data_IF_462896631930
#
_entry.id   IF_462896631930
#
_cell.length_a   1.000
_cell.length_b   1.000
_cell.length_c   1.000
_cell.angle_alpha   90.00
_cell.angle_beta   90.00
_cell.angle_gamma   90.00
#
_symmetry.space_group_name_H-M   'P 1'
#
loop_
_entity.id
_entity.type
_entity.pdbx_description
1 polymer ?
#
# COMPACT_ATOMS: atom_id res chain seq x y z
N UNK A 1 30.83 -53.16 -39.86
CA UNK A 1 29.85 -53.12 -39.00
C UNK A 1 30.36 -52.92 -37.97
N UNK A 2 30.68 -51.36 -37.76
CA UNK A 2 30.33 -51.02 -35.82
C UNK A 2 30.09 -49.53 -35.96
N UNK A 3 29.51 -48.81 -35.47
CA UNK A 3 28.47 -47.88 -35.02
C UNK A 3 30.18 -46.56 -34.72
N UNK A 4 30.11 -45.41 -35.06
CA UNK A 4 30.58 -44.64 -33.90
C UNK A 4 29.53 -43.25 -34.07
N UNK A 5 28.50 -43.10 -32.99
CA UNK A 5 27.50 -42.30 -33.74
C UNK A 5 28.00 -40.91 -32.83
N UNK A 6 27.69 -39.71 -34.03
CA UNK A 6 28.06 -38.24 -33.73
C UNK A 6 27.33 -37.55 -32.36
N UNK A 7 28.54 -37.83 -31.65
CA UNK A 7 28.45 -36.71 -30.08
C UNK A 7 28.24 -35.19 -30.78
N UNK A 8 26.86 -34.76 -30.89
CA UNK A 8 26.63 -33.60 -30.89
C UNK A 8 27.07 -33.00 -29.77
N UNK A 9 27.98 -31.86 -29.53
CA UNK A 9 28.09 -31.41 -28.16
C UNK A 9 26.75 -30.76 -27.66
N UNK A 10 26.50 -31.29 -27.05
CA UNK A 10 24.88 -30.38 -26.51
C UNK A 10 25.44 -29.62 -25.39
N UNK A 11 25.76 -28.10 -26.10
CA UNK A 11 25.91 -26.88 -25.28
C UNK A 11 24.60 -27.10 -24.13
N UNK A 12 24.65 -27.34 -22.78
CA UNK A 12 24.30 -27.42 -21.88
C UNK A 12 23.71 -25.55 -21.72
N UNK A 13 22.79 -25.44 -21.95
CA UNK A 13 21.99 -24.19 -21.95
C UNK A 13 22.54 -23.61 -20.00
N UNK A 14 23.33 -23.01 -20.09
CA UNK A 14 23.38 -21.95 -18.63
C UNK A 14 22.43 -22.22 -18.32
N UNK A 15 21.61 -22.52 -17.21
CA UNK A 15 21.15 -22.66 -16.32
C UNK A 15 21.01 -21.04 -15.65
N UNK A 16 20.75 -20.25 -16.58
CA UNK A 16 20.53 -18.64 -15.93
C UNK A 16 19.46 -18.75 -14.44
N UNK A 17 21.16 -18.42 -13.77
CA UNK A 17 20.28 -18.57 -11.99
C UNK A 17 19.46 -17.03 -11.86
N UNK A 18 18.22 -17.90 -11.10
CA UNK A 18 17.33 -16.81 -10.64
C UNK A 18 18.13 -15.95 -9.69
N UNK A 19 19.41 -15.47 -10.39
CA UNK A 19 20.31 -14.43 -9.59
C UNK A 19 19.84 -13.27 -8.65
N UNK A 20 18.91 -12.82 -7.57
CA UNK A 20 19.37 -11.65 -7.25
C UNK A 20 18.38 -11.35 -7.05
N UNK A 21 17.20 -11.46 -7.38
CA UNK A 21 16.28 -10.21 -6.82
C UNK A 21 15.68 -10.47 -5.63
N UNK A 22 16.79 -10.44 -4.73
CA UNK A 22 16.28 -10.08 -3.64
C UNK A 22 15.81 -8.74 -3.23
N UNK A 23 14.66 -8.43 -3.04
CA UNK A 23 14.44 -7.33 -2.67
C UNK A 23 14.67 -6.71 -1.30
N UNK A 24 15.85 -5.92 -1.24
CA UNK A 24 16.55 -5.49 -0.11
C UNK A 24 15.56 -4.81 1.15
N UNK A 25 16.12 -4.75 2.32
CA UNK A 25 14.93 -4.65 3.42
C UNK A 25 14.81 -3.16 3.56
N UNK A 26 15.70 -2.01 3.11
CA UNK A 26 15.34 -0.66 2.36
C UNK A 26 14.26 -0.10 1.24
N UNK A 27 14.51 -1.41 0.68
CA UNK A 27 13.75 -0.84 -1.00
C UNK A 27 12.68 -1.56 -0.03
N UNK A 28 12.40 -2.90 0.94
CA UNK A 28 10.93 -3.32 0.97
C UNK A 28 9.91 -2.30 1.92
N UNK A 29 10.66 -1.55 2.95
CA UNK A 29 10.32 -0.48 3.61
C UNK A 29 9.60 0.67 2.88
N UNK A 30 10.27 1.04 1.93
CA UNK A 30 9.67 2.11 1.14
C UNK A 30 8.58 1.20 0.28
N UNK A 31 8.22 0.13 0.04
CA UNK A 31 7.57 0.01 -0.79
C UNK A 31 5.76 -0.32 0.39
N UNK A 32 6.69 -0.52 1.68
CA UNK A 32 5.31 -0.55 2.49
C UNK A 32 5.02 0.64 3.01
N UNK A 33 6.24 1.62 2.90
CA UNK A 33 5.74 3.17 3.38
C UNK A 33 4.68 3.52 1.83
N UNK A 34 5.11 3.35 0.96
CA UNK A 34 4.17 3.47 -0.36
C UNK A 34 3.01 3.23 -0.37
N UNK A 35 2.77 2.09 0.01
CA UNK A 35 1.75 1.12 0.33
C UNK A 35 0.61 2.20 1.06
N UNK A 36 1.06 2.85 1.90
CA UNK A 36 0.41 3.21 3.10
C UNK A 36 -0.51 4.23 3.03
N UNK A 37 -0.20 5.17 1.17
CA UNK A 37 -0.45 6.41 0.95
C UNK A 37 -0.42 7.33 2.14
N UNK A 38 0.78 7.97 2.50
CA UNK A 38 0.66 8.71 3.62
C UNK A 38 0.24 10.42 3.27
N UNK A 39 0.23 11.03 1.76
CA UNK A 39 -0.63 11.82 1.57
C UNK A 39 -2.12 11.87 1.61
N UNK A 40 -3.04 11.01 1.18
CA UNK A 40 -4.00 10.45 1.37
C UNK A 40 -4.67 10.96 2.94
N UNK A 41 -3.70 10.10 3.98
CA UNK A 41 -3.74 10.23 5.31
C UNK A 41 -4.22 11.43 5.66
N UNK A 42 -3.09 12.04 5.29
CA UNK A 42 -2.83 13.87 6.21
C UNK A 42 -3.78 14.89 5.45
N UNK A 43 -3.46 15.27 3.97
CA UNK A 43 -4.41 15.69 3.73
C UNK A 43 -5.98 15.24 3.47
N UNK A 44 -6.68 13.86 3.18
CA UNK A 44 -7.67 13.19 3.37
C UNK A 44 -8.29 13.15 4.33
N UNK A 45 -7.85 12.25 5.04
CA UNK A 45 -8.15 11.07 6.13
C UNK A 45 -8.21 12.12 7.98
N UNK A 46 -7.11 12.70 7.80
CA UNK A 46 -7.15 13.11 9.40
C UNK A 46 -8.04 13.95 9.00
N UNK A 47 -7.89 15.26 8.08
CA UNK A 47 -9.32 16.34 8.20
C UNK A 47 -10.54 15.94 8.33
N UNK A 48 -10.67 15.15 7.30
CA UNK A 48 -11.86 14.31 7.78
C UNK A 48 -12.58 13.79 8.79
N UNK A 49 -11.67 12.95 9.43
CA UNK A 49 -12.47 12.61 10.96
C UNK A 49 -12.12 13.93 11.82
N UNK A 50 -11.28 14.40 11.73
CA UNK A 50 -11.84 15.85 12.38
C UNK A 50 -13.41 16.75 12.54
N UNK A 51 -13.35 16.16 10.93
CA UNK A 51 -14.42 17.47 10.68
C UNK A 51 -15.24 16.83 10.93
N UNK A 52 -16.05 15.41 10.57
CA UNK A 52 -16.73 14.07 10.86
C UNK A 52 -17.04 14.11 12.55
N UNK A 53 -15.90 13.88 13.34
CA UNK A 53 -15.96 13.86 15.01
C UNK A 53 -16.23 14.93 15.65
N UNK A 54 -15.43 15.87 15.12
CA UNK A 54 -15.46 17.33 15.89
C UNK A 54 -14.65 16.51 17.62
N UNK A 55 -13.83 15.79 17.74
CA UNK A 55 -13.13 15.42 18.60
C UNK A 55 -11.46 15.73 18.70
N UNK A 56 -11.28 16.18 19.69
CA UNK A 56 -9.17 16.81 19.79
C UNK A 56 -8.60 15.75 20.27
N UNK A 57 -9.65 14.50 20.42
CA UNK A 57 -8.59 13.56 20.88
C UNK A 57 -8.28 12.35 19.95
N UNK A 58 -8.53 12.93 18.15
CA UNK A 58 -7.65 12.17 17.53
C UNK A 58 -6.95 10.88 17.37
N UNK A 59 -5.71 12.17 17.41
CA UNK A 59 -4.37 11.53 17.64
C UNK A 59 -3.98 10.65 18.65
N UNK A 60 -4.86 10.34 19.49
CA UNK A 60 -4.80 9.23 20.46
C UNK A 60 -5.05 7.73 20.20
N UNK A 61 -6.43 7.65 18.77
CA UNK A 61 -6.77 6.99 18.49
C UNK A 61 -5.11 6.45 17.24
N UNK A 62 -4.32 6.83 17.03
CA UNK A 62 -3.38 6.46 16.40
C UNK A 62 -2.65 6.07 17.30
N UNK A 63 -2.05 6.56 18.81
CA UNK A 63 -1.18 5.64 19.56
C UNK A 63 -1.77 4.58 19.36
N UNK A 64 -3.21 4.12 19.98
CA UNK A 64 -3.35 3.02 20.61
C UNK A 64 -3.41 2.27 19.13
N UNK A 65 -4.02 2.49 17.82
CA UNK A 65 -3.98 1.64 16.46
C UNK A 65 -1.98 1.62 16.23
N UNK A 66 -1.06 2.22 16.40
CA UNK A 66 0.08 1.86 16.67
C UNK A 66 0.80 1.09 17.45
N UNK A 67 0.14 0.26 18.25
CA UNK A 67 0.82 0.08 19.05
C UNK A 67 -0.07 -1.56 19.02
N UNK A 68 -0.85 -1.27 18.51
CA UNK A 68 -1.43 -2.51 17.96
C UNK A 68 -1.01 -3.14 17.08
N UNK A 69 -0.30 -2.71 16.31
CA UNK A 69 0.40 -2.66 14.40
C UNK A 69 1.35 -3.65 15.47
N UNK A 70 1.96 -2.73 16.57
CA UNK A 70 3.52 -3.43 16.76
C UNK A 70 3.42 -4.50 17.30
N UNK A 71 2.37 -4.64 17.96
CA UNK A 71 2.37 -6.10 18.66
C UNK A 71 1.72 -6.96 18.13
N UNK A 72 0.84 -6.73 16.93
CA UNK A 72 0.82 -7.67 15.83
C UNK A 72 2.42 -7.92 14.59
N UNK A 73 2.96 -6.93 14.40
CA UNK A 73 4.13 -6.96 13.83
C UNK A 73 4.95 -7.75 14.66
N UNK A 74 5.45 -7.71 15.75
CA UNK A 74 6.14 -8.87 16.19
C UNK A 74 5.82 -10.37 16.65
N UNK A 75 4.23 -10.37 16.72
CA UNK A 75 3.91 -12.00 16.47
C UNK A 75 3.89 -12.23 14.88
N UNK A 76 4.12 -11.49 13.72
CA UNK A 76 4.13 -11.75 12.85
C UNK A 76 5.06 -12.15 12.33
N UNK A 77 6.55 -11.19 12.72
CA UNK A 77 7.98 -11.84 12.62
C UNK A 77 8.47 -12.48 13.34
N UNK A 78 7.34 -13.43 14.30
CA UNK A 78 7.93 -14.74 14.85
C UNK A 78 7.63 -15.50 13.98
N UNK A 79 6.05 -15.60 13.33
CA UNK A 79 5.80 -16.82 12.85
C UNK A 79 6.46 -16.91 11.09
N UNK A 80 7.00 -16.02 10.46
CA UNK A 80 7.31 -15.25 9.89
C UNK A 80 9.13 -16.08 9.41
N UNK A 81 9.57 -16.41 10.24
CA UNK A 81 10.60 -17.60 10.55
C UNK A 81 10.62 -18.96 10.62
N UNK A 82 9.36 -18.84 10.34
CA UNK A 82 9.14 -20.46 10.73
C UNK A 82 8.08 -21.20 9.16
N UNK A 83 8.01 -20.29 8.06
CA UNK A 83 6.71 -20.43 7.37
C UNK A 83 7.18 -19.58 5.75
N UNK A 84 8.22 -20.17 5.46
CA UNK A 84 8.75 -19.93 3.56
C UNK A 84 7.28 -19.84 2.77
N UNK A 85 6.13 -19.62 2.50
CA UNK A 85 5.45 -19.60 1.19
C UNK A 85 4.51 -18.56 1.32
N UNK A 86 4.25 -18.29 0.31
CA UNK A 86 3.54 -17.29 -0.78
C UNK A 86 1.83 -16.82 -0.52
N UNK A 87 1.45 -17.60 0.81
CA UNK A 87 0.43 -16.91 0.65
C UNK A 87 0.24 -17.05 2.62
N UNK A 88 0.67 -16.19 2.85
CA UNK A 88 1.36 -16.02 4.27
C UNK A 88 0.33 -15.95 4.99
N UNK A 89 -0.56 -15.02 5.09
CA UNK A 89 -1.54 -15.12 6.36
C UNK A 89 -2.20 -16.23 6.53
N UNK A 90 -2.96 -16.65 5.06
CA UNK A 90 -3.40 -17.92 5.32
C UNK A 90 -2.88 -19.11 6.01
N UNK A 91 -1.78 -19.07 5.39
CA UNK A 91 -0.96 -20.10 5.60
C UNK A 91 -0.59 -20.11 7.03
N UNK A 92 -0.26 -18.95 8.08
CA UNK A 92 0.06 -18.72 9.29
C UNK A 92 -1.34 -18.88 10.32
N UNK A 93 -1.86 -18.63 9.55
CA UNK A 93 -3.96 -18.98 10.83
C UNK A 93 -4.06 -20.58 10.54
N UNK A 94 -4.16 -20.86 9.34
CA UNK A 94 -4.28 -22.69 8.81
C UNK A 94 -3.82 -23.37 9.75
N UNK A 95 -2.16 -22.77 10.08
CA UNK A 95 -1.12 -23.61 10.74
C UNK A 95 -1.43 -23.64 12.06
N UNK A 96 -1.78 -22.62 12.66
CA UNK A 96 -1.78 -21.82 14.12
C UNK A 96 -3.16 -22.33 14.43
N UNK A 97 -4.52 -21.96 13.56
CA UNK A 97 -6.15 -22.45 14.71
C UNK A 97 -6.65 -23.41 13.55
N UNK A 98 -5.69 -23.95 12.65
CA UNK A 98 -6.78 -24.95 11.69
C UNK A 98 -7.46 -24.19 10.67
N UNK A 99 -7.96 -25.35 9.34
CA UNK A 99 -7.81 -24.68 8.17
C UNK A 99 -9.25 -23.63 8.15
N UNK A 100 -10.41 -24.63 8.40
CA UNK A 100 -11.22 -23.48 8.40
C UNK A 100 -11.04 -21.56 8.92
N UNK A 101 -10.06 -21.62 9.98
CA UNK A 101 -10.33 -20.34 10.48
C UNK A 101 -9.00 -19.70 9.37
N UNK A 102 -8.06 -20.42 8.76
CA UNK A 102 -7.43 -19.93 7.52
C UNK A 102 -8.18 -19.49 6.56
N UNK A 103 -9.23 -20.17 5.42
CA UNK A 103 -10.27 -20.04 4.74
C UNK A 103 -10.80 -18.52 5.33
N UNK A 104 -11.58 -18.93 6.32
CA UNK A 104 -12.39 -17.35 7.16
C UNK A 104 -11.35 -16.35 6.82
N UNK A 105 -10.57 -16.00 7.21
CA UNK A 105 -9.58 -14.94 7.58
C UNK A 105 -9.08 -14.80 5.80
N UNK A 106 -8.89 -15.61 5.30
CA UNK A 106 -8.33 -15.05 3.45
C UNK A 106 -9.76 -14.64 2.46
N UNK A 107 -11.05 -14.94 3.20
CA UNK A 107 -12.61 -14.49 2.79
C UNK A 107 -12.47 -13.15 3.05
N UNK A 108 -12.30 -12.67 4.53
CA UNK A 108 -12.39 -11.62 4.82
C UNK A 108 -10.68 -10.49 4.39
N UNK A 109 -10.22 -11.26 4.10
CA UNK A 109 -8.89 -10.43 3.58
C UNK A 109 -9.19 -10.21 1.87
N UNK A 110 -9.86 -11.06 1.21
CA UNK A 110 -10.59 -10.91 -0.24
C UNK A 110 -11.51 -9.54 -0.13
N UNK A 111 -12.43 -9.46 1.01
CA UNK A 111 -13.58 -8.65 0.95
C UNK A 111 -13.19 -7.45 1.57
N UNK A 112 -11.88 -7.07 2.19
CA UNK A 112 -11.29 -6.13 2.77
C UNK A 112 -10.72 -5.51 1.85
N UNK A 113 -9.81 -6.39 0.80
CA UNK A 113 -8.81 -5.92 0.24
C UNK A 113 -10.17 -5.17 -1.26
N UNK A 114 -11.07 -5.41 -1.75
CA UNK A 114 -11.83 -4.93 -2.53
C UNK A 114 -12.84 -4.02 -2.46
N UNK A 115 -13.21 -3.98 -1.24
CA UNK A 115 -14.15 -2.72 -0.66
C UNK A 115 -12.85 -1.43 0.00
N UNK A 116 -11.59 -1.34 -0.06
CA UNK A 116 -10.61 -1.07 -0.11
C UNK A 116 -10.29 -0.21 -1.38
N UNK A 117 -9.91 -0.96 -2.79
CA UNK A 117 -10.17 -0.65 -3.76
C UNK A 117 -11.20 0.43 -4.19
N UNK A 118 -12.27 -0.24 -4.06
CA UNK A 118 -13.42 0.65 -4.40
C UNK A 118 -13.34 2.01 -4.02
N UNK A 119 -13.20 1.59 -2.76
CA UNK A 119 -13.16 3.02 -1.86
C UNK A 119 -12.25 4.52 -2.56
N UNK A 120 -10.86 3.75 -2.45
CA UNK A 120 -9.45 4.33 -2.99
C UNK A 120 -9.86 4.91 -4.14
N UNK A 121 -10.33 4.13 -5.31
CA UNK A 121 -10.75 4.57 -7.10
C UNK A 121 -12.26 5.50 -6.57
N UNK A 122 -12.84 5.16 -5.98
CA UNK A 122 -13.95 6.30 -5.79
C UNK A 122 -13.52 7.39 -5.32
N UNK A 123 -12.90 7.22 -4.42
CA UNK A 123 -11.87 9.00 -3.94
C UNK A 123 -11.23 9.88 -4.96
N UNK A 124 -10.31 9.12 -5.51
CA UNK A 124 -9.45 9.06 -6.14
C UNK A 124 -10.11 9.88 -7.77
N UNK A 125 -11.68 9.05 -8.17
CA UNK A 125 -12.45 9.95 -9.04
C UNK A 125 -13.19 10.83 -9.10
N UNK A 126 -13.54 11.02 -7.48
CA UNK A 126 -14.27 12.32 -7.12
C UNK A 126 -13.28 13.99 -7.11
N UNK A 127 -11.97 13.42 -6.50
CA UNK A 127 -11.06 14.29 -6.46
C UNK A 127 -10.65 15.09 -8.13
N UNK A 128 -10.39 14.14 -9.32
CA UNK A 128 -10.17 14.13 -10.16
C UNK A 128 -11.27 14.73 -11.29
N UNK A 129 -12.13 14.18 -10.09
CA UNK A 129 -13.86 15.19 -11.42
C UNK A 129 -14.06 16.51 -10.88
N UNK A 130 -13.86 16.98 -9.56
CA UNK A 130 -13.73 18.24 -8.75
C UNK A 130 -12.15 19.33 -9.65
N UNK A 131 -10.93 18.61 -9.67
CA UNK A 131 -9.95 18.98 -10.74
C UNK A 131 -10.25 19.65 -12.05
N UNK A 132 -10.58 18.70 -12.58
CA UNK A 132 -11.23 18.80 -13.91
C UNK A 132 -12.22 20.37 -14.15
N UNK A 133 -13.32 19.76 -13.02
CA UNK A 133 -14.43 20.90 -12.90
C UNK A 133 -13.50 22.80 -12.73
N UNK A 134 -12.79 22.53 -11.45
CA UNK A 134 -12.17 23.87 -11.13
C UNK A 134 -10.98 24.25 -11.73
N UNK A 135 -10.29 23.34 -12.66
CA UNK A 135 -9.26 24.52 -14.02
C UNK A 135 -9.67 24.31 -15.12
N UNK A 136 -10.80 23.22 -15.94
CA UNK A 136 -11.33 23.64 -16.79
C UNK A 136 -12.69 23.46 -17.51
N UNK A 137 -13.31 23.54 -16.28
CA UNK A 137 -14.81 23.75 -16.33
C UNK A 137 -15.63 22.45 -16.59
N UNK A 138 -14.44 21.22 -16.74
CA UNK A 138 -15.71 20.01 -17.65
C UNK A 138 -16.03 19.16 -16.73
N UNK A 139 -17.59 19.49 -16.54
CA UNK A 139 -18.20 18.32 -15.45
C UNK A 139 -18.20 16.97 -15.54
N UNK A 140 -17.29 16.40 -15.89
CA UNK A 140 -17.07 14.98 -15.73
C UNK A 140 -17.44 14.10 -14.62
N UNK A 141 -18.63 13.01 -14.62
CA UNK A 141 -18.89 12.62 -13.53
C UNK A 141 -17.57 11.35 -12.86
N UNK A 142 -17.79 11.38 -11.60
CA UNK A 142 -16.55 11.16 -10.80
C UNK A 142 -16.45 9.53 -11.06
N UNK A 143 -17.64 9.14 -11.18
CA UNK A 143 -17.68 7.42 -11.89
C UNK A 143 -16.49 7.42 -12.68
N UNK A 144 -16.90 7.95 -14.07
CA UNK A 144 -16.31 8.19 -15.29
C UNK A 144 -14.56 7.99 -14.88
N UNK A 145 -14.32 9.00 -14.22
CA UNK A 145 -12.71 9.21 -13.66
C UNK A 145 -12.55 8.15 -12.86
N UNK A 146 -13.06 7.49 -12.15
CA UNK A 146 -12.71 6.37 -11.05
C UNK A 146 -12.74 4.85 -12.31
N UNK A 147 -13.56 4.89 -13.12
CA UNK A 147 -13.37 3.48 -14.10
C UNK A 147 -11.71 3.70 -15.16
N UNK A 148 -11.67 5.28 -15.15
CA UNK A 148 -10.36 5.41 -16.15
C UNK A 148 -9.55 5.02 -15.30
N UNK A 149 -9.24 5.57 -14.40
CA UNK A 149 -8.33 5.21 -13.24
C UNK A 149 -7.77 3.90 -12.86
N UNK A 150 -8.94 3.27 -12.81
CA UNK A 150 -8.99 1.82 -12.31
C UNK A 150 -8.48 0.41 -13.38
N UNK A 151 -8.88 1.17 -14.72
CA UNK A 151 -8.56 0.73 -16.27
C UNK A 151 -7.12 0.99 -16.17
N UNK A 152 -6.06 1.87 -16.19
CA UNK A 152 -5.20 2.18 -16.27
C UNK A 152 -4.44 1.52 -15.26
N UNK A 153 -4.17 1.61 -13.55
CA UNK A 153 -4.20 1.07 -12.79
C UNK A 153 -3.93 -0.84 -13.25
N UNK A 154 -5.08 -0.97 -13.86
CA UNK A 154 -5.10 -2.96 -13.80
C UNK A 154 -4.08 -2.87 -15.21
N UNK A 155 -3.81 -2.11 -15.83
CA UNK A 155 -3.28 -2.11 -17.83
C UNK A 155 -1.95 -2.14 -17.13
N UNK A 156 -1.28 -0.90 -16.19
CA UNK A 156 0.13 -1.02 -15.36
C UNK A 156 0.35 -1.90 -14.34
N UNK A 157 -0.52 -2.91 -14.09
CA UNK A 157 -0.33 -3.70 -13.25
C UNK A 157 -0.08 -5.31 -14.18
N UNK A 158 -0.89 -5.35 -15.25
CA UNK A 158 -0.24 -6.46 -16.71
C UNK A 158 0.99 -6.20 -17.40
N UNK A 159 1.43 -4.90 -17.25
CA UNK A 159 2.57 -4.29 -17.81
C UNK A 159 4.13 -4.82 -16.95
N UNK A 160 5.17 -4.92 -17.26
CA UNK A 160 6.71 -4.97 -16.73
C UNK A 160 6.75 -4.51 -15.77
N UNK A 161 6.83 -5.40 -14.55
CA UNK A 161 6.28 -4.96 -12.75
C UNK A 161 7.26 -3.97 -12.60
N UNK A 162 8.74 -4.14 -13.50
CA UNK A 162 9.99 -3.01 -13.29
C UNK A 162 9.69 -1.90 -13.57
N UNK A 163 8.75 -1.31 -14.49
CA UNK A 163 8.55 -0.42 -15.17
C UNK A 163 7.43 0.32 -13.96
N UNK A 164 6.51 -0.32 -13.24
CA UNK A 164 5.82 -0.13 -12.35
C UNK A 164 6.18 0.17 -11.26
N UNK A 165 7.44 -0.36 -10.94
CA UNK A 165 7.97 -0.05 -9.88
C UNK A 165 8.59 0.92 -9.49
N UNK A 166 9.52 1.49 -11.07
CA UNK A 166 9.76 3.03 -11.00
C UNK A 166 9.30 3.55 -10.69
N UNK A 167 8.02 4.30 -11.36
CA UNK A 167 6.74 4.88 -11.23
C UNK A 167 6.64 5.29 -10.04
N UNK A 168 5.90 3.86 -8.96
CA UNK A 168 5.61 4.28 -7.44
C UNK A 168 6.65 4.41 -6.75
N UNK A 169 7.91 4.57 -7.34
CA UNK A 169 9.00 4.92 -6.99
C UNK A 169 9.26 6.40 -6.55
N UNK A 170 9.13 6.79 -7.98
CA UNK A 170 9.11 8.51 -7.93
C UNK A 170 7.46 9.31 -7.82
N UNK A 171 6.42 8.55 -7.55
CA UNK A 171 5.20 9.30 -7.41
C UNK A 171 5.36 9.05 -5.35
N UNK A 172 6.00 8.18 -4.81
CA UNK A 172 5.82 8.09 -3.74
C UNK A 172 7.24 9.26 -3.14
N UNK A 173 8.26 9.20 -3.70
CA UNK A 173 9.22 10.27 -3.99
C UNK A 173 8.46 11.39 -3.50
N UNK A 174 7.91 11.70 -4.54
CA UNK A 174 7.13 13.30 -4.44
C UNK A 174 5.70 13.40 -3.44
N UNK A 175 5.69 12.64 -3.48
CA UNK A 175 4.11 12.29 -2.05
C UNK A 175 4.82 12.75 -0.89
N UNK A 176 6.22 12.01 -0.67
CA UNK A 176 6.43 12.76 0.33
C UNK A 176 7.40 13.63 0.72
N UNK A 177 7.89 14.26 -0.56
CA UNK A 177 8.08 15.84 -0.55
C UNK A 177 6.59 16.77 -0.13
N UNK A 178 5.98 16.18 -0.98
CA UNK A 178 4.46 17.37 -0.59
C UNK A 178 4.31 16.86 0.73
N UNK A 179 3.87 15.54 1.80
CA UNK A 179 3.69 15.37 3.59
C UNK A 179 5.02 16.58 3.45
N UNK A 180 6.17 16.24 3.84
CA UNK A 180 6.96 17.21 4.80
C UNK A 180 6.91 18.79 4.67
N UNK A 181 6.11 18.83 2.98
CA UNK A 181 6.26 21.04 2.85
C UNK A 181 4.62 21.20 3.83
N UNK A 182 3.71 20.07 3.57
CA UNK A 182 2.14 20.30 4.56
C UNK A 182 2.55 20.37 5.75
N UNK A 183 3.14 19.29 6.10
CA UNK A 183 3.91 19.30 8.04
C UNK A 183 4.91 20.71 7.93
N UNK A 184 5.45 21.23 7.80
CA UNK A 184 6.37 22.38 7.55
C UNK A 184 5.26 23.84 7.73
N UNK A 185 4.48 23.66 6.43
CA UNK A 185 3.57 24.62 6.34
C UNK A 185 2.49 25.04 7.57
N UNK A 186 1.91 23.66 8.11
CA UNK A 186 1.40 23.44 9.06
C UNK A 186 2.11 23.99 10.59
N UNK A 187 3.17 23.81 10.88
CA UNK A 187 4.02 24.03 11.73
C UNK A 187 4.15 25.46 12.24
N UNK A 188 3.75 26.12 10.65
CA UNK A 188 4.36 27.68 10.51
C UNK A 188 3.13 28.76 10.94
N UNK A 189 2.40 28.20 10.30
CA UNK A 189 1.19 28.49 10.36
C UNK A 189 -0.40 28.31 11.12
N UNK A 190 0.31 27.58 12.38
CA UNK A 190 -0.64 27.30 13.63
C UNK A 190 -1.40 28.08 14.24
N UNK A 191 -2.16 28.47 14.34
CA UNK A 191 -2.83 29.56 14.78
C UNK A 191 -3.20 30.35 16.11
N UNK A 192 -2.89 28.52 17.18
CA UNK A 192 -2.86 28.35 18.13
C UNK A 192 -1.64 27.96 18.90
N UNK A 193 -0.60 27.70 17.93
CA UNK A 193 1.01 27.29 18.45
C UNK A 193 0.82 25.85 18.59
N UNK A 194 2.13 25.13 18.92
CA UNK A 194 2.09 23.85 18.93
C UNK A 194 1.61 23.33 20.49
N UNK A 195 0.12 22.92 20.61
CA UNK A 195 -0.39 22.09 21.66
C UNK A 195 -0.70 21.33 21.78
N UNK A 196 -0.59 20.59 23.20
CA UNK A 196 -0.43 18.79 23.34
C UNK A 196 -2.08 19.18 23.98
N UNK A 197 -3.19 19.57 23.51
CA UNK A 197 -4.60 19.62 23.77
C UNK A 197 -5.07 18.29 23.32
N UNK A 198 -4.71 17.74 22.27
CA UNK A 198 -5.46 16.35 21.42
C UNK A 198 -4.97 15.19 22.21
N UNK A 199 -3.88 15.68 23.14
CA UNK A 199 -3.07 14.36 23.86
C UNK A 199 -3.71 14.60 25.71
N UNK A 200 -4.63 14.87 25.48
CA UNK A 200 -5.23 15.51 27.43
C UNK A 200 -6.69 14.75 26.60
N UNK A 201 -7.12 13.70 28.32
CA UNK A 201 -8.48 13.11 27.85
C UNK A 201 -9.24 14.43 28.24
N UNK A 202 -10.65 14.46 27.97
CA UNK A 202 -11.42 15.67 28.21
C UNK A 202 -12.08 15.33 29.54
#
# INVERSE_FOLDING_TARGET
MSADMGQRTETTPTSASLEGRRIGTASLVFMIIAASAPLTVVAGGVPSNFAVTGLLGIPLSFLVLGVVLILFAIGYAAMSRHVHNAGAFFAYIAKGLGKPAGVGAALTALVAYNAMQIGIVGMFGFVLSSILDALFGLTVPWAVCALIAWAVVGLMGIARVDFSAKVLGAIVTAEFLVVIVFDLIGLVQSPEGVTADGLLPD
#
